data_IF_577758492072
#
_entry.id   IF_577758492072
#
_cell.length_a   1.000
_cell.length_b   1.000
_cell.length_c   1.000
_cell.angle_alpha   90.00
_cell.angle_beta   90.00
_cell.angle_gamma   90.00
#
_symmetry.space_group_name_H-M   'P 1'
#
loop_
_entity.id
_entity.type
_entity.pdbx_description
1 polymer ?
#
# COMPACT_ATOMS: atom_id res chain seq x y z
N UNK A 1 0.67 -1.89 10.01
CA UNK A 1 0.38 -3.19 11.03
C UNK A 1 -0.26 -4.46 10.17
N UNK A 2 0.24 -5.51 10.82
CA UNK A 2 -0.74 -6.55 10.19
C UNK A 2 -1.41 -7.57 11.23
N UNK A 3 -2.54 -7.44 11.31
CA UNK A 3 -3.52 -8.13 12.50
C UNK A 3 -3.02 -9.78 12.33
N UNK A 4 -2.06 -10.81 13.09
CA UNK A 4 -1.91 -12.17 13.03
C UNK A 4 -2.64 -12.75 13.65
N UNK A 5 -3.55 -12.28 14.57
CA UNK A 5 -4.38 -13.16 15.59
C UNK A 5 -5.61 -12.53 15.72
N UNK A 6 -6.70 -13.31 15.42
CA UNK A 6 -8.18 -12.48 15.92
C UNK A 6 -9.14 -13.78 16.23
N UNK A 7 -10.01 -13.51 17.47
CA UNK A 7 -10.35 -14.68 17.98
C UNK A 7 -11.95 -15.22 17.09
N UNK A 8 -11.99 -14.68 15.93
CA UNK A 8 -13.05 -15.10 15.27
C UNK A 8 -12.64 -15.33 14.10
N UNK A 9 -11.92 -14.82 13.40
CA UNK A 9 -11.26 -14.49 11.80
C UNK A 9 -9.83 -15.59 11.47
N UNK A 10 -9.84 -16.49 10.55
CA UNK A 10 -8.60 -17.06 10.22
C UNK A 10 -8.06 -16.74 9.35
N UNK A 11 -6.84 -16.50 9.11
CA UNK A 11 -5.86 -15.87 8.14
C UNK A 11 -5.45 -16.90 7.15
N UNK A 12 -5.43 -17.39 6.81
CA UNK A 12 -4.85 -18.85 5.88
C UNK A 12 -3.32 -18.02 5.35
N UNK A 13 -2.65 -18.81 5.30
CA UNK A 13 -0.86 -18.18 5.16
C UNK A 13 -1.01 -17.91 3.06
N UNK A 14 -0.67 -16.77 2.55
CA UNK A 14 -0.65 -15.99 1.24
C UNK A 14 1.07 -16.21 0.95
N UNK A 15 1.49 -16.77 0.01
CA UNK A 15 2.45 -16.50 -0.30
C UNK A 15 2.93 -14.60 -0.17
N UNK A 16 4.37 -14.31 -0.04
CA UNK A 16 5.25 -13.07 0.64
C UNK A 16 5.74 -12.60 -1.11
N UNK A 17 5.71 -11.87 -1.45
CA UNK A 17 6.15 -11.31 -2.73
C UNK A 17 7.13 -10.09 -2.38
N UNK A 18 7.88 -10.16 -2.74
CA UNK A 18 8.54 -8.80 -3.21
C UNK A 18 9.13 -7.71 -4.05
N UNK A 19 9.02 -6.42 -3.46
CA UNK A 19 8.40 -5.54 -5.08
C UNK A 19 9.82 -4.11 -4.30
N UNK A 20 9.94 -3.00 -4.70
CA UNK A 20 11.08 -2.11 -5.08
C UNK A 20 9.84 -0.58 -4.72
N UNK A 21 10.55 -0.14 -3.67
CA UNK A 21 9.70 1.04 -3.29
C UNK A 21 10.72 2.23 -3.08
N UNK A 22 11.07 3.66 -3.92
CA UNK A 22 11.84 4.42 -3.75
C UNK A 22 13.14 3.82 -3.57
N UNK A 23 13.55 2.81 -4.63
CA UNK A 23 15.12 1.95 -4.22
C UNK A 23 14.80 1.16 -2.80
N UNK A 24 14.10 0.84 -2.05
CA UNK A 24 14.26 0.05 -0.75
C UNK A 24 13.12 -0.95 -1.49
N UNK A 25 13.53 -2.28 -1.43
CA UNK A 25 13.36 -3.60 -1.40
C UNK A 25 11.87 -3.49 0.02
N UNK A 26 10.61 -4.03 -0.65
CA UNK A 26 10.01 -4.58 0.82
C UNK A 26 8.94 -5.26 0.46
N UNK A 27 8.36 -6.02 1.51
CA UNK A 27 7.73 -7.21 1.02
C UNK A 27 6.26 -7.25 1.54
N UNK A 28 5.54 -7.57 0.21
CA UNK A 28 3.83 -7.76 0.65
C UNK A 28 3.35 -8.90 0.60
N UNK A 29 2.23 -9.03 0.33
CA UNK A 29 1.31 -10.50 0.45
C UNK A 29 0.75 -10.64 -0.92
N UNK A 30 0.37 -12.20 -1.31
CA UNK A 30 -0.02 -11.99 -2.70
C UNK A 30 -0.95 -11.87 -2.78
N UNK A 31 -1.91 -10.72 -3.69
CA UNK A 31 -3.28 -10.54 -4.35
C UNK A 31 -3.94 -9.17 -3.38
N UNK A 32 -3.01 -8.77 -2.31
CA UNK A 32 -3.47 -7.40 -1.27
C UNK A 32 -2.82 -6.58 -2.00
N UNK A 33 -3.95 -5.28 -1.75
CA UNK A 33 -3.24 -3.94 -2.29
C UNK A 33 -2.23 -3.28 -1.95
N UNK A 34 -1.28 -2.86 -2.70
CA UNK A 34 -0.08 -2.24 -2.96
C UNK A 34 0.17 -1.31 -1.61
N UNK A 35 -1.20 -0.29 -1.33
CA UNK A 35 -1.03 0.28 0.00
C UNK A 35 -1.18 -0.61 0.95
N UNK A 36 -1.74 -1.60 1.08
CA UNK A 36 -1.58 -2.26 1.90
C UNK A 36 -0.30 -2.90 2.61
N UNK A 37 0.52 -3.43 1.50
CA UNK A 37 2.05 -3.55 2.09
C UNK A 37 2.88 -2.64 1.88
N UNK A 38 2.42 -1.08 1.66
CA UNK A 38 3.52 -0.02 1.93
C UNK A 38 2.92 0.59 3.60
N UNK A 39 1.59 0.45 3.89
CA UNK A 39 1.02 0.36 5.32
C UNK A 39 1.68 -0.17 6.20
N UNK A 40 2.04 -1.84 5.75
CA UNK A 40 2.66 -2.34 6.78
C UNK A 40 4.44 -2.36 6.67
N UNK A 41 4.64 -1.93 5.50
CA UNK A 41 6.20 -1.54 6.07
C UNK A 41 6.59 -0.29 6.40
N UNK A 42 5.09 0.45 7.35
CA UNK A 42 5.30 1.72 7.87
C UNK A 42 5.51 2.82 7.02
N UNK A 43 5.06 3.32 5.66
CA UNK A 43 4.90 4.03 4.93
C UNK A 43 3.80 4.59 4.87
N UNK A 44 3.57 5.88 5.47
CA UNK A 44 2.58 6.66 5.65
C UNK A 44 2.18 7.84 4.72
N UNK A 45 3.49 8.31 3.73
CA UNK A 45 3.45 9.31 2.60
C UNK A 45 3.46 8.69 1.40
N UNK A 46 2.73 9.04 0.88
CA UNK A 46 2.22 8.14 -0.73
C UNK A 46 3.06 9.47 -1.43
N UNK A 47 2.71 10.78 -0.97
CA UNK A 47 2.49 11.75 -2.24
C UNK A 47 2.96 12.82 -1.55
N UNK A 48 3.13 14.07 -1.37
CA UNK A 48 3.46 15.61 -1.23
C UNK A 48 2.89 15.95 -2.25
N UNK A 49 1.90 16.96 -1.70
CA UNK A 49 1.46 18.37 -2.68
C UNK A 49 2.24 19.54 -2.61
N UNK A 50 1.84 20.59 -3.01
CA UNK A 50 2.19 21.84 -2.86
C UNK A 50 2.37 22.08 -1.63
N UNK A 51 3.30 23.58 -1.31
CA UNK A 51 3.23 23.71 0.04
C UNK A 51 3.41 22.51 1.19
N UNK A 52 4.01 21.27 1.03
CA UNK A 52 4.47 20.23 1.87
C UNK A 52 3.59 19.62 2.81
N UNK A 53 2.20 19.05 2.14
CA UNK A 53 0.75 18.63 2.44
C UNK A 53 0.91 17.41 1.82
N UNK A 54 1.80 16.35 2.88
CA UNK A 54 1.93 14.62 2.68
C UNK A 54 0.13 14.36 2.23
N UNK A 55 0.10 13.15 1.75
CA UNK A 55 -1.04 12.53 1.34
C UNK A 55 -0.55 10.67 1.21
N UNK A 56 -1.85 9.99 1.97
CA UNK A 56 -1.24 8.72 2.12
C UNK A 56 -2.63 7.86 1.63
N UNK A 57 -2.18 7.06 2.62
CA UNK A 57 -3.34 5.84 2.83
C UNK A 57 -4.98 6.46 3.69
N UNK A 58 -5.93 6.77 2.56
CA UNK A 58 -7.08 7.07 3.53
C UNK A 58 -8.44 6.83 3.47
N UNK A 59 -8.80 6.62 1.92
CA UNK A 59 -10.01 6.24 2.00
C UNK A 59 -10.28 3.89 1.55
N UNK A 60 -9.80 3.74 0.87
CA UNK A 60 -8.69 2.52 0.95
C UNK A 60 -9.99 1.94 -0.56
N UNK A 61 -10.73 2.50 -0.94
CA UNK A 61 -12.25 2.22 -2.17
C UNK A 61 -11.41 2.74 -3.06
N UNK A 62 -10.53 3.26 -3.46
CA UNK A 62 -10.36 4.53 -4.97
C UNK A 62 -10.54 5.67 -4.74
N UNK A 63 -11.56 5.75 -3.94
CA UNK A 63 -12.23 7.55 -4.29
C UNK A 63 -11.53 8.86 -3.91
N UNK A 64 -10.51 8.36 -3.03
CA UNK A 64 -9.88 10.43 -2.35
C UNK A 64 -8.82 10.58 -3.50
N UNK A 65 -8.72 10.14 -3.92
CA UNK A 65 -7.28 10.24 -5.07
C UNK A 65 -5.50 10.57 -3.81
N UNK A 66 -5.50 10.25 -2.57
CA UNK A 66 -4.91 10.47 -1.97
C UNK A 66 -3.56 9.52 -2.31
N UNK A 67 -3.89 8.11 -2.38
CA UNK A 67 -2.86 6.88 -2.38
C UNK A 67 -2.12 7.05 -4.07
N UNK A 68 -2.35 7.73 -5.14
CA UNK A 68 -1.78 7.63 -5.71
C UNK A 68 0.09 7.59 -6.08
N UNK A 69 0.45 6.67 -6.68
CA UNK A 69 1.94 6.08 -7.17
C UNK A 69 2.37 5.84 -8.41
N UNK A 70 3.56 5.79 -8.90
CA UNK A 70 3.74 4.73 -9.90
C UNK A 70 3.75 3.71 -9.78
N UNK A 71 3.19 2.80 -10.82
CA UNK A 71 3.86 1.51 -10.71
C UNK A 71 4.21 0.95 -11.91
N UNK A 72 5.67 0.36 -11.95
CA UNK A 72 6.02 -0.23 -13.34
C UNK A 72 6.19 0.82 -14.43
N UNK A 73 6.39 2.32 -14.15
CA UNK A 73 6.42 3.25 -15.17
C UNK A 73 4.88 4.26 -15.20
N UNK A 74 4.04 3.11 -14.66
CA UNK A 74 2.74 4.03 -14.98
C UNK A 74 2.19 4.71 -13.74
N UNK A 75 1.94 6.11 -14.36
CA UNK A 75 1.63 7.65 -13.55
C UNK A 75 0.22 6.99 -12.83
N UNK A 76 -0.24 7.65 -11.59
CA UNK A 76 -1.61 8.30 -10.89
C UNK A 76 -2.16 6.55 -10.38
N UNK A 77 -1.36 5.98 -10.59
CA UNK A 77 -1.92 4.27 -9.76
C UNK A 77 -2.75 4.01 -8.66
N UNK A 78 -3.84 3.63 -8.22
CA UNK A 78 -4.68 4.03 -7.02
C UNK A 78 -3.87 3.10 -6.58
N UNK A 79 -2.93 3.09 -5.65
CA UNK A 79 -1.97 1.82 -4.45
C UNK A 79 -3.08 1.38 -3.69
N UNK A 80 -4.31 1.27 -3.52
CA UNK A 80 -5.29 1.07 -2.98
C UNK A 80 -6.42 0.26 -3.54
N UNK A 81 -6.28 -0.21 -4.57
CA UNK A 81 -7.03 -0.97 -5.47
C UNK A 81 -6.16 -1.58 -6.29
N UNK A 82 -4.73 -1.31 -6.68
CA UNK A 82 -3.88 -1.94 -7.71
C UNK A 82 -3.81 -3.23 -6.30
N UNK A 83 -3.26 -4.27 -6.94
CA UNK A 83 -2.67 -5.24 -6.45
C UNK A 83 -1.57 -5.78 -6.19
#
# INVERSE_FOLDING_TARGET
MRISSHPILDFPPRPVVTFTFEGRQLTGVEGEPIAAALHAAGVRVLREMPGGRPRGFFCAIGNCSSCYVVVDGEPNVRSCIEP
#
